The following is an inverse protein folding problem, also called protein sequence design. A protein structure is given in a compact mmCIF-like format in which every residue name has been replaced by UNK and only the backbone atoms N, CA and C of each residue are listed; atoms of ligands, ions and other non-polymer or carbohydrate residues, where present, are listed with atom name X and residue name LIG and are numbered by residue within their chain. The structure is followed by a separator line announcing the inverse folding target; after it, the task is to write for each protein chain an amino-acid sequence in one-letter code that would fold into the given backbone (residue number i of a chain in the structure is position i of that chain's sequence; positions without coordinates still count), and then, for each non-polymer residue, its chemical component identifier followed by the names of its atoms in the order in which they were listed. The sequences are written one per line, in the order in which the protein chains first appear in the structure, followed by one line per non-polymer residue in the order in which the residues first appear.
data_IF_262533746057
#
_entry.id   IF_262533746057
#
_cell.length_a   1.000
_cell.length_b   1.000
_cell.length_c   1.000
_cell.angle_alpha   90.00
_cell.angle_beta   90.00
_cell.angle_gamma   90.00
#
_symmetry.space_group_name_H-M   'P 1'
#
loop_
_entity.id
_entity.type
_entity.pdbx_description
1 polymer ?
#
# COMPACT_ATOMS: atom_id res chain seq x y z
N UNK A 1 -33.87 55.67 -28.83
CA UNK A 1 -33.93 53.91 -28.85
C UNK A 1 -32.69 54.33 -30.09
N UNK A 2 -31.21 54.19 -29.52
CA UNK A 2 -30.48 54.12 -30.64
C UNK A 2 -29.24 53.03 -29.46
N UNK A 3 -29.16 52.06 -30.90
CA UNK A 3 -28.36 51.10 -30.75
C UNK A 3 -26.81 51.04 -29.79
N UNK A 4 -26.62 49.92 -28.78
CA UNK A 4 -25.34 49.50 -28.83
C UNK A 4 -25.13 48.30 -29.12
N UNK A 5 -24.44 48.29 -30.18
CA UNK A 5 -23.56 46.37 -30.75
C UNK A 5 -22.65 46.98 -30.71
N UNK A 6 -21.29 46.59 -29.95
CA UNK A 6 -20.03 46.61 -30.86
C UNK A 6 -18.79 46.71 -29.56
N UNK A 7 -18.67 45.63 -28.97
CA UNK A 7 -17.53 45.75 -28.07
C UNK A 7 -17.51 44.03 -27.76
N UNK A 8 -17.44 43.04 -28.22
CA UNK A 8 -17.21 42.11 -28.42
C UNK A 8 -16.75 40.75 -29.39
N UNK A 9 -15.35 41.39 -29.29
CA UNK A 9 -14.23 40.59 -30.50
C UNK A 9 -13.01 40.56 -30.25
N UNK A 10 -12.16 40.75 -28.81
CA UNK A 10 -11.13 40.73 -28.83
C UNK A 10 -10.09 40.16 -27.74
N UNK A 11 -10.90 39.71 -26.40
CA UNK A 11 -10.12 38.79 -25.58
C UNK A 11 -10.20 37.32 -26.17
N UNK A 12 -10.51 37.04 -26.64
CA UNK A 12 -10.00 35.46 -26.99
C UNK A 12 -8.72 35.19 -27.09
N UNK A 13 -8.08 35.53 -28.12
CA UNK A 13 -6.73 35.23 -28.64
C UNK A 13 -5.74 35.07 -27.67
N UNK A 14 -5.37 35.97 -26.74
CA UNK A 14 -4.64 35.93 -25.43
C UNK A 14 -4.34 34.92 -24.36
N UNK A 15 -5.92 34.98 -24.10
CA UNK A 15 -5.79 33.06 -23.25
C UNK A 15 -5.47 32.10 -23.52
N UNK A 16 -5.47 31.82 -25.34
CA UNK A 16 -5.43 30.33 -25.54
C UNK A 16 -3.59 30.14 -25.65
N UNK A 17 -2.99 31.29 -25.56
CA UNK A 17 -1.32 30.97 -26.00
C UNK A 17 -0.52 30.92 -24.26
N UNK A 18 -1.20 31.74 -23.65
CA UNK A 18 -0.66 31.57 -21.69
C UNK A 18 -0.99 29.95 -21.00
N UNK A 19 -1.97 29.23 -22.04
CA UNK A 19 -2.61 27.93 -21.42
C UNK A 19 -1.81 26.52 -22.13
N UNK A 20 -1.34 26.77 -23.29
CA UNK A 20 -0.25 26.27 -23.68
C UNK A 20 1.09 25.97 -23.40
N UNK A 21 1.50 27.36 -22.56
CA UNK A 21 3.30 26.94 -22.01
C UNK A 21 3.50 26.28 -21.10
N UNK A 22 2.27 26.14 -19.61
CA UNK A 22 2.13 25.75 -18.68
C UNK A 22 2.03 24.07 -18.74
N UNK A 23 1.45 23.48 -19.87
CA UNK A 23 1.01 21.84 -20.47
C UNK A 23 2.30 21.84 -20.86
N UNK A 24 3.21 22.14 -21.59
CA UNK A 24 4.22 22.16 -22.35
C UNK A 24 5.90 21.33 -21.83
N UNK A 25 5.16 22.41 -20.28
CA UNK A 25 6.21 22.49 -18.51
C UNK A 25 5.85 21.11 -18.50
N UNK A 26 4.73 21.05 -17.95
CA UNK A 26 4.28 19.79 -17.69
C UNK A 26 4.51 18.33 -18.39
N UNK A 27 4.61 18.32 -19.27
CA UNK A 27 4.70 17.17 -20.07
C UNK A 27 6.29 17.19 -19.93
N UNK A 28 7.35 17.88 -19.91
CA UNK A 28 8.85 17.61 -19.89
C UNK A 28 8.91 17.15 -18.93
N UNK A 29 8.50 17.81 -17.47
CA UNK A 29 8.78 17.49 -16.36
C UNK A 29 8.63 15.66 -16.17
N UNK A 30 7.45 15.27 -16.71
CA UNK A 30 6.57 13.97 -16.47
C UNK A 30 8.14 13.31 -17.47
N UNK A 31 8.33 13.90 -18.85
CA UNK A 31 9.40 12.59 -19.04
C UNK A 31 10.91 12.38 -18.68
N UNK A 32 10.98 13.45 -17.81
CA UNK A 32 12.39 13.59 -17.17
C UNK A 32 11.94 12.50 -15.80
N UNK A 33 11.18 12.68 -15.21
CA UNK A 33 10.71 11.41 -13.98
C UNK A 33 10.51 9.84 -14.28
N UNK A 34 9.61 9.87 -15.47
CA UNK A 34 9.73 8.95 -16.24
C UNK A 34 10.84 7.98 -16.46
N UNK A 35 12.24 8.69 -17.13
CA UNK A 35 13.44 7.60 -17.54
C UNK A 35 14.34 7.47 -15.74
N UNK A 36 14.32 7.81 -14.73
CA UNK A 36 15.03 8.02 -13.17
C UNK A 36 14.37 6.76 -12.13
N UNK A 37 13.27 6.19 -12.94
CA UNK A 37 13.23 5.05 -12.39
C UNK A 37 13.07 3.63 -13.18
N UNK A 38 13.41 3.60 -14.29
CA UNK A 38 13.83 2.27 -14.71
C UNK A 38 14.80 2.02 -14.88
N UNK A 39 15.85 2.39 -13.60
CA UNK A 39 17.09 1.95 -14.27
C UNK A 39 17.76 1.10 -12.34
N UNK A 40 16.86 1.57 -11.31
CA UNK A 40 16.69 0.27 -9.95
C UNK A 40 16.34 -0.71 -10.10
N UNK A 41 15.59 -1.12 -11.36
CA UNK A 41 15.06 -2.70 -10.87
C UNK A 41 15.71 -4.11 -11.74
N UNK A 42 17.17 -3.52 -11.32
CA UNK A 42 17.84 -4.77 -11.69
C UNK A 42 19.54 -5.17 -11.23
N UNK A 43 19.19 -4.71 -9.96
CA UNK A 43 20.09 -4.52 -8.76
C UNK A 43 19.75 -6.10 -7.88
N UNK A 44 19.96 -7.26 -7.90
CA UNK A 44 19.68 -8.46 -7.72
C UNK A 44 18.54 -8.44 -6.37
N UNK A 45 17.75 -8.99 -6.35
CA UNK A 45 16.80 -9.17 -4.88
C UNK A 45 17.02 -9.90 -4.36
N UNK A 46 17.76 -9.78 -3.41
CA UNK A 46 18.20 -11.78 -2.77
C UNK A 46 17.02 -11.45 -2.05
N UNK A 47 16.94 -12.96 -2.34
CA UNK A 47 15.43 -13.72 -2.56
C UNK A 47 14.67 -13.27 -0.75
N UNK A 48 14.61 -12.68 -0.88
CA UNK A 48 13.99 -12.15 1.16
C UNK A 48 13.29 -13.56 1.51
N UNK A 49 13.78 -14.28 2.25
CA UNK A 49 12.91 -15.41 2.79
C UNK A 49 11.36 -14.97 4.09
N UNK A 50 10.65 -15.00 3.44
CA UNK A 50 9.69 -14.31 4.08
C UNK A 50 7.97 -14.93 3.67
N UNK A 51 7.21 -14.98 4.74
CA UNK A 51 6.21 -15.98 4.72
C UNK A 51 4.94 -15.07 3.85
N UNK A 52 4.21 -15.91 3.47
CA UNK A 52 3.02 -15.71 2.18
C UNK A 52 1.43 -16.35 2.78
N UNK A 53 0.58 -15.88 2.87
CA UNK A 53 -0.91 -16.43 2.94
C UNK A 53 -1.65 -16.18 1.64
N UNK A 54 -1.70 -16.59 0.78
CA UNK A 54 -2.16 -16.61 -0.40
C UNK A 54 -3.85 -16.74 -0.31
N UNK A 55 -4.88 -16.18 -0.72
CA UNK A 55 -6.36 -16.50 -0.74
C UNK A 55 -7.01 -17.44 0.75
N UNK A 56 -6.44 -16.69 1.70
CA UNK A 56 -6.53 -17.13 2.87
C UNK A 56 -7.99 -16.15 3.38
N UNK A 57 -8.82 -17.25 4.46
CA UNK A 57 -9.53 -16.33 5.37
C UNK A 57 -9.07 -15.90 6.53
N UNK A 58 -9.36 -14.92 7.21
CA UNK A 58 -8.47 -14.24 8.55
C UNK A 58 -9.56 -15.28 9.50
N UNK A 59 -8.88 -15.73 10.19
CA UNK A 59 -9.34 -16.59 11.23
C UNK A 59 -9.24 -15.76 13.07
N UNK A 60 -8.26 -14.84 12.95
CA UNK A 60 -8.09 -14.39 14.20
C UNK A 60 -7.75 -13.09 14.04
N UNK A 61 -8.01 -11.78 14.82
CA UNK A 61 -7.59 -10.96 15.11
C UNK A 61 -7.04 -10.34 16.38
N UNK A 62 -5.92 -10.33 17.11
CA UNK A 62 -6.04 -9.88 18.42
C UNK A 62 -5.09 -8.51 18.28
N UNK A 63 -5.76 -7.66 18.98
CA UNK A 63 -4.96 -6.47 19.42
C UNK A 63 -4.49 -6.69 21.03
N UNK A 64 -3.31 -6.31 21.42
CA UNK A 64 -2.14 -6.49 22.40
C UNK A 64 -2.22 -4.75 22.25
N UNK A 65 -2.74 -4.57 23.48
CA UNK A 65 -2.60 -2.84 24.10
C UNK A 65 -1.22 -2.67 25.51
N UNK A 66 -0.85 -3.61 25.71
CA UNK A 66 0.48 -3.52 26.41
C UNK A 66 1.88 -3.19 25.86
N UNK A 67 2.18 -2.56 26.05
CA UNK A 67 3.84 -2.20 25.49
C UNK A 67 4.13 -3.44 25.32
N UNK A 68 4.99 -4.29 23.86
CA UNK A 68 4.69 -3.03 23.20
C UNK A 68 3.68 -3.20 22.35
N UNK A 69 2.84 -2.18 21.93
CA UNK A 69 1.36 -2.58 21.41
C UNK A 69 1.25 -2.75 19.64
N UNK A 70 0.74 -3.94 19.99
CA UNK A 70 0.64 -4.45 18.32
C UNK A 70 -0.43 -5.55 18.55
N UNK A 71 -0.61 -5.47 16.80
CA UNK A 71 -1.78 -5.88 16.61
C UNK A 71 -1.44 -7.62 15.65
N UNK A 72 -2.03 -8.42 15.88
CA UNK A 72 -1.71 -10.09 15.26
C UNK A 72 -3.18 -10.65 14.17
N UNK A 73 -2.47 -11.01 13.06
CA UNK A 73 -3.48 -11.72 12.51
C UNK A 73 -3.17 -13.09 12.13
N UNK A 74 -4.25 -14.00 12.24
CA UNK A 74 -3.81 -15.58 12.21
C UNK A 74 -4.86 -15.58 10.43
N UNK A 75 -4.12 -16.24 9.43
CA UNK A 75 -4.73 -16.50 8.05
C UNK A 75 -5.34 -18.34 8.43
N UNK A 76 -6.21 -18.30 7.91
CA UNK A 76 -6.64 -20.01 7.26
C UNK A 76 -6.82 -20.47 5.81
N UNK A 77 -6.20 -21.27 5.03
CA UNK A 77 -5.04 -22.26 5.83
C UNK A 77 -3.93 -21.16 6.46
N UNK A 78 -2.99 -21.17 6.66
CA UNK A 78 -2.00 -20.60 7.30
C UNK A 78 -1.24 -20.14 7.05
N UNK A 79 0.01 -20.01 7.18
CA UNK A 79 1.76 -18.83 6.58
C UNK A 79 2.24 -20.59 5.87
N UNK A 80 2.69 -19.95 4.74
CA UNK A 80 3.60 -20.61 3.87
C UNK A 80 5.12 -20.08 3.43
N UNK A 81 5.97 -20.57 2.77
CA UNK A 81 7.04 -19.80 2.57
C UNK A 81 8.16 -19.68 3.69
N UNK A 82 9.21 -19.31 3.20
CA UNK A 82 10.99 -19.54 4.48
C UNK A 82 10.32 -18.21 4.94
N UNK A 83 10.18 -18.70 6.59
CA UNK A 83 9.94 -17.54 7.34
C UNK A 83 10.94 -16.88 8.10
N UNK A 84 11.84 -15.80 8.47
CA UNK A 84 13.20 -15.74 9.09
C UNK A 84 13.31 -16.35 10.33
N UNK A 85 14.14 -16.30 11.12
CA UNK A 85 14.26 -17.38 12.22
C UNK A 85 14.03 -16.89 13.54
N UNK A 86 13.58 -15.56 13.40
CA UNK A 86 12.85 -15.29 14.45
C UNK A 86 11.54 -15.47 14.44
N UNK A 87 10.68 -14.82 13.61
CA UNK A 87 9.53 -15.60 13.46
C UNK A 87 9.07 -17.08 14.04
N UNK A 88 9.10 -17.38 15.25
CA UNK A 88 8.83 -18.66 15.97
C UNK A 88 7.82 -19.32 16.31
N UNK A 89 6.41 -17.75 16.27
CA UNK A 89 5.08 -18.27 15.75
C UNK A 89 5.07 -18.36 14.51
N UNK A 90 4.29 -19.47 14.10
CA UNK A 90 4.26 -19.77 12.63
C UNK A 90 2.99 -19.28 11.85
N UNK A 91 1.81 -19.24 13.29
CA UNK A 91 0.88 -19.27 13.00
C UNK A 91 0.29 -17.77 12.61
N UNK A 92 0.98 -16.64 12.94
CA UNK A 92 0.48 -15.51 12.51
C UNK A 92 1.70 -14.26 12.09
N UNK A 93 1.00 -12.72 11.69
CA UNK A 93 1.77 -11.90 11.21
C UNK A 93 1.63 -10.85 12.16
N UNK A 94 2.69 -10.25 12.42
CA UNK A 94 2.56 -8.88 13.46
C UNK A 94 1.96 -7.40 12.78
N UNK A 95 1.69 -6.12 13.53
CA UNK A 95 1.13 -5.45 13.15
C UNK A 95 1.73 -4.28 13.32
N UNK A 96 2.19 -3.15 12.80
CA UNK A 96 2.67 -1.54 13.88
C UNK A 96 1.49 -0.79 13.47
N UNK A 97 0.46 -1.23 14.64
CA UNK A 97 -0.87 0.32 14.70
C UNK A 97 -0.66 1.21 14.73
N UNK A 98 0.81 1.61 15.05
CA UNK A 98 1.40 3.25 15.35
C UNK A 98 1.45 4.06 14.25
N UNK A 99 2.16 3.18 13.01
CA UNK A 99 2.34 3.37 11.65
C UNK A 99 1.13 3.87 11.08
N UNK A 100 0.74 4.98 9.72
CA UNK A 100 0.00 4.97 9.08
C UNK A 100 -0.69 3.72 7.96
N UNK A 101 0.50 2.87 8.13
CA UNK A 101 0.32 2.08 7.18
C UNK A 101 -0.47 1.13 7.95
N UNK A 102 0.44 0.82 8.85
CA UNK A 102 -0.34 -0.06 10.08
C UNK A 102 -1.77 -0.08 10.25
N UNK A 103 -2.12 1.18 10.35
CA UNK A 103 -3.21 1.44 10.81
C UNK A 103 -4.47 1.20 9.37
N UNK A 104 -3.75 1.44 8.38
CA UNK A 104 -4.71 0.87 7.13
C UNK A 104 -4.69 -0.29 6.79
N UNK A 105 -3.56 -1.57 7.17
CA UNK A 105 -3.72 -2.78 7.05
C UNK A 105 -4.79 -2.96 8.36
N UNK A 106 -4.84 -2.73 9.23
CA UNK A 106 -5.44 -3.21 10.37
C UNK A 106 -7.10 -3.26 9.75
N UNK A 107 -7.56 -2.08 9.40
CA UNK A 107 -8.73 -1.76 9.10
C UNK A 107 -9.07 -2.61 7.88
N UNK A 108 -8.17 -3.04 6.86
CA UNK A 108 -8.39 -3.83 5.89
C UNK A 108 -8.67 -5.25 6.27
N UNK A 109 -8.26 -5.70 7.33
CA UNK A 109 -8.03 -6.85 8.15
C UNK A 109 -9.56 -7.18 8.80
N UNK A 110 -9.25 -6.15 9.37
CA UNK A 110 -11.02 -6.05 9.73
C UNK A 110 -12.11 -6.24 9.22
N UNK A 111 -12.12 -5.57 7.72
CA UNK A 111 -13.55 -5.59 6.94
C UNK A 111 -13.16 -7.06 6.11
N UNK A 112 -12.38 -7.26 5.94
CA UNK A 112 -12.17 -8.93 5.43
C UNK A 112 -12.48 -9.76 6.05
N UNK A 113 -12.28 -9.51 7.63
CA UNK A 113 -12.67 -11.10 8.36
C UNK A 113 -14.06 -10.69 8.76
N UNK A 114 -15.00 -9.69 8.94
CA UNK A 114 -16.06 -9.54 8.85
C UNK A 114 -16.87 -9.65 8.08
N UNK A 115 -16.52 -10.30 6.42
CA UNK A 115 -17.25 -10.11 5.54
C UNK A 115 -16.95 -11.75 5.01
N UNK A 116 -15.74 -12.27 6.02
CA UNK A 116 -15.54 -13.32 4.68
C UNK A 116 -14.73 -13.42 3.73
N UNK A 117 -14.21 -12.30 3.58
CA UNK A 117 -13.42 -12.23 2.14
C UNK A 117 -12.01 -12.59 1.86
N UNK A 118 -11.70 -13.18 1.28
CA UNK A 118 -10.19 -13.67 0.94
C UNK A 118 -8.91 -12.93 0.77
N UNK A 119 -8.06 -12.76 1.36
CA UNK A 119 -7.14 -11.91 1.26
C UNK A 119 -4.91 -12.97 0.78
N UNK A 120 -4.32 -11.89 0.86
CA UNK A 120 -3.29 -12.22 0.57
C UNK A 120 -2.52 -11.13 1.26
N UNK A 121 -1.41 -12.22 2.11
CA UNK A 121 -0.93 -11.38 3.33
C UNK A 121 0.71 -11.79 2.67
N UNK A 122 1.49 -11.15 3.06
CA UNK A 122 2.62 -10.99 2.43
C UNK A 122 3.87 -10.02 3.80
N UNK A 123 4.97 -11.25 4.43
CA UNK A 123 5.59 -10.88 5.27
C UNK A 123 6.81 -9.84 4.95
N UNK A 124 7.40 -9.19 5.66
CA UNK A 124 8.46 -8.29 5.74
C UNK A 124 10.23 -9.13 5.30
N UNK A 125 9.87 -10.35 5.89
CA UNK A 125 10.91 -11.37 6.16
C UNK A 125 11.95 -11.02 7.59
N UNK A 126 11.38 -10.23 7.55
CA UNK A 126 11.72 -9.71 9.37
C UNK A 126 10.42 -9.48 10.58
N UNK A 127 11.71 -9.65 12.12
CA UNK A 127 10.47 -9.34 13.11
C UNK A 127 11.09 -8.05 13.60
N UNK A 128 9.87 -7.56 14.44
CA UNK A 128 10.05 -6.15 14.86
C UNK A 128 9.76 -6.15 16.29
N UNK A 129 11.04 -6.18 17.15
CA UNK A 129 11.15 -6.37 18.32
C UNK A 129 9.96 -5.46 19.72
N UNK A 130 9.86 -3.72 18.69
CA UNK A 130 9.38 -2.94 18.88
C UNK A 130 8.10 -2.92 19.00
N UNK A 131 7.00 -4.62 18.24
CA UNK A 131 6.15 -4.91 18.16
C UNK A 131 5.86 -6.24 18.34
N UNK A 132 6.11 -7.13 17.81
CA UNK A 132 6.61 -8.58 18.21
C UNK A 132 7.92 -8.86 17.73
N UNK A 133 8.49 -10.01 18.85
CA UNK A 133 9.63 -10.00 18.57
C UNK A 133 9.64 -11.84 18.01
N UNK A 134 8.38 -12.50 18.40
CA UNK A 134 8.44 -14.10 17.89
C UNK A 134 7.45 -13.65 16.60
N UNK A 135 7.09 -13.13 15.53
CA UNK A 135 6.32 -12.83 15.05
C UNK A 135 7.06 -12.09 13.45
N UNK A 136 6.60 -12.82 12.42
CA UNK A 136 7.15 -11.80 10.96
C UNK A 136 6.13 -10.69 11.23
N UNK A 137 6.60 -9.58 10.78
CA UNK A 137 6.10 -7.99 10.66
C UNK A 137 5.43 -8.24 9.17
N UNK A 138 3.97 -8.19 9.08
CA UNK A 138 3.54 -7.84 7.94
C UNK A 138 3.38 -6.82 6.50
N UNK A 139 4.04 -6.82 5.73
CA UNK A 139 4.27 -5.85 4.65
C UNK A 139 3.34 -5.48 3.82
N UNK A 140 2.40 -6.36 3.25
CA UNK A 140 1.15 -6.41 2.18
C UNK A 140 0.02 -6.98 2.90
N UNK A 141 -1.04 -6.63 2.09
CA UNK A 141 -2.38 -7.04 2.26
C UNK A 141 -2.93 -6.78 0.75
N UNK A 142 -3.77 -7.70 0.17
CA UNK A 142 -4.51 -7.50 -0.89
C UNK A 142 -5.88 -8.27 -0.80
N UNK A 143 -6.86 -7.42 -0.94
CA UNK A 143 -8.55 -8.10 -0.77
C UNK A 143 -8.60 -8.78 -2.19
N UNK A 144 -9.05 -10.29 -1.78
CA UNK A 144 -9.62 -10.83 -2.94
C UNK A 144 -11.38 -10.66 -3.52
N UNK A 145 -11.65 -9.55 -4.91
CA UNK A 145 -13.00 -10.05 -5.24
C UNK A 145 -13.67 -10.56 -5.56
N UNK A 146 -14.52 -10.85 -5.87
CA UNK A 146 -15.59 -11.79 -6.77
C UNK A 146 -14.55 -13.21 -7.07
N UNK A 147 -14.31 -14.12 -6.48
CA UNK A 147 -13.94 -15.65 -6.44
C UNK A 147 -15.19 -16.32 -5.50
#
# INVERSE_FOLDING_TARGET
MKSSLLAIGRQTLGYRIRLLMPLLLFISVIVTIGTAIADEVGAGQAVRKQGEALGVTIRQVTAIQVEPTSVTVAPHPGIKGDRPSCATNAAIFAINPATAGGRAAVALIVSAASEGTKVDLWGTGACNNAVKSDAEELEAIVLRYGE
#
